data_IF_770156440002
#
_entry.id   IF_770156440002
#
_cell.length_a   1.000
_cell.length_b   1.000
_cell.length_c   1.000
_cell.angle_alpha   90.00
_cell.angle_beta   90.00
_cell.angle_gamma   90.00
#
_symmetry.space_group_name_H-M   'P 1'
#
loop_
_entity.id
_entity.type
_entity.pdbx_description
1 polymer ?
#
# COMPACT_ATOMS: atom_id res chain seq x y z
N UNK A 1 15.11 -10.33 12.50
CA UNK A 1 14.32 -10.88 12.15
C UNK A 1 13.70 -12.27 12.02
N UNK A 2 12.37 -12.32 12.48
CA UNK A 2 12.40 -14.12 13.22
C UNK A 2 11.12 -14.57 11.90
N UNK A 3 11.61 -15.37 11.75
CA UNK A 3 10.67 -16.34 11.04
C UNK A 3 9.22 -16.41 11.53
N UNK A 4 7.92 -16.14 10.67
CA UNK A 4 6.60 -16.27 10.86
C UNK A 4 6.24 -17.58 10.51
N UNK A 5 5.50 -18.25 11.26
CA UNK A 5 4.48 -19.77 10.83
C UNK A 5 3.36 -18.83 10.47
N UNK A 6 2.71 -17.81 10.20
CA UNK A 6 1.29 -17.53 9.43
C UNK A 6 2.09 -17.44 8.33
N UNK A 7 0.80 -18.00 7.30
CA UNK A 7 1.10 -17.81 6.25
C UNK A 7 0.51 -16.78 5.65
N UNK A 8 0.84 -16.00 4.34
CA UNK A 8 0.37 -15.42 3.56
C UNK A 8 -1.32 -14.68 3.67
N UNK A 9 -1.97 -16.03 3.32
CA UNK A 9 -3.54 -16.44 3.28
C UNK A 9 -3.71 -15.87 4.39
N UNK A 10 -3.66 -16.54 5.45
CA UNK A 10 -3.76 -16.28 6.81
C UNK A 10 -3.74 -14.51 7.32
N UNK A 11 -2.76 -14.07 7.03
CA UNK A 11 -2.68 -12.54 6.98
C UNK A 11 -3.32 -11.71 6.31
N UNK A 12 -3.58 -12.06 5.13
CA UNK A 12 -4.61 -11.43 4.22
C UNK A 12 -6.12 -11.34 4.79
N UNK A 13 -6.28 -12.54 5.15
CA UNK A 13 -7.96 -12.87 5.42
C UNK A 13 -7.80 -11.67 6.91
N UNK A 14 -6.83 -11.85 7.96
CA UNK A 14 -6.74 -11.28 9.36
C UNK A 14 -6.86 -9.72 9.25
N UNK A 15 -6.38 -8.90 8.01
CA UNK A 15 -5.70 -7.50 7.60
C UNK A 15 -6.86 -6.77 8.00
N UNK A 16 -7.10 -5.79 8.47
CA UNK A 16 -7.52 -5.15 7.85
C UNK A 16 -7.63 -3.85 7.17
N UNK A 17 -6.37 -3.56 6.77
CA UNK A 17 -5.60 -2.60 5.73
C UNK A 17 -4.36 -3.57 5.10
N UNK A 18 -3.89 -3.75 3.96
CA UNK A 18 -3.30 -4.32 3.37
C UNK A 18 -1.82 -3.86 2.17
N UNK A 19 -1.03 -3.60 2.06
CA UNK A 19 -0.36 -2.29 1.61
C UNK A 19 0.72 -3.29 0.75
N UNK A 20 0.37 -3.12 -0.74
CA UNK A 20 1.18 -4.05 -1.66
C UNK A 20 2.40 -2.73 -2.16
N UNK A 21 3.49 -3.15 -2.49
CA UNK A 21 4.39 -2.62 -3.06
C UNK A 21 6.13 -4.03 -4.06
N UNK A 22 4.97 -4.98 -4.83
CA UNK A 22 5.90 -5.55 -4.92
C UNK A 22 6.34 -5.19 -6.44
N UNK A 23 7.28 -4.75 -7.24
CA UNK A 23 7.75 -4.38 -8.44
C UNK A 23 7.96 -5.11 -9.44
N UNK A 24 6.52 -5.96 -9.56
CA UNK A 24 6.88 -7.18 -10.48
C UNK A 24 5.51 -7.77 -11.25
N UNK A 25 5.12 -7.34 -12.36
CA UNK A 25 4.15 -6.95 -13.51
C UNK A 25 3.13 -8.44 -12.97
N UNK A 26 3.71 -9.62 -12.73
CA UNK A 26 3.16 -10.81 -12.74
C UNK A 26 2.92 -11.19 -11.30
N UNK A 27 3.35 -10.27 -10.77
CA UNK A 27 2.66 -10.31 -8.85
C UNK A 27 1.50 -10.06 -8.96
N UNK A 28 0.45 -10.82 -8.22
CA UNK A 28 -1.09 -10.38 -8.10
C UNK A 28 -1.30 -10.81 -6.73
N UNK A 29 -2.00 -10.12 -5.62
CA UNK A 29 -2.89 -10.98 -4.58
C UNK A 29 -4.36 -11.08 -5.19
N UNK A 30 -4.30 -12.05 -5.37
CA UNK A 30 -6.31 -12.49 -5.42
C UNK A 30 -6.79 -11.59 -4.90
N UNK A 31 -8.10 -11.32 -4.96
CA UNK A 31 -8.98 -10.32 -4.44
C UNK A 31 -9.55 -11.00 -3.48
N UNK A 32 -10.13 -12.50 -3.50
CA UNK A 32 -10.92 -13.60 -2.56
C UNK A 32 -10.17 -13.17 -1.57
N UNK A 33 -8.83 -13.25 -1.41
CA UNK A 33 -7.91 -13.90 -0.05
C UNK A 33 -7.82 -12.49 0.62
N UNK A 34 -8.29 -11.37 0.19
CA UNK A 34 -8.39 -9.87 0.89
C UNK A 34 -9.46 -10.07 1.84
N UNK A 35 -9.72 -9.49 3.10
CA UNK A 35 -10.66 -9.91 4.15
C UNK A 35 -11.85 -7.96 3.37
N UNK A 36 -13.51 -8.70 3.47
CA UNK A 36 -14.16 -7.82 3.13
C UNK A 36 -14.33 -6.62 3.95
N UNK A 37 -14.34 -5.36 3.07
CA UNK A 37 -14.46 -4.29 3.82
C UNK A 37 -12.88 -3.31 4.58
N UNK A 38 -11.75 -4.51 3.88
CA UNK A 38 -10.02 -3.87 4.51
C UNK A 38 -10.00 -2.68 3.03
N UNK A 39 -9.25 -2.38 3.46
CA UNK A 39 -8.52 -1.28 3.05
C UNK A 39 -7.14 -1.49 2.00
N UNK A 40 -7.25 -1.71 0.97
CA UNK A 40 -5.95 -2.48 -0.23
C UNK A 40 -5.63 -0.77 -0.83
N UNK A 41 -4.16 -0.85 -0.36
CA UNK A 41 -3.05 0.09 -0.66
C UNK A 41 -2.21 -0.39 -1.70
N UNK A 42 -2.02 0.34 -2.97
CA UNK A 42 -1.46 -0.29 -4.11
C UNK A 42 0.03 0.94 -3.97
N UNK A 43 0.96 0.55 -3.67
CA UNK A 43 2.27 1.74 -3.77
C UNK A 43 3.26 0.92 -4.63
N UNK A 44 2.96 -0.05 -5.36
CA UNK A 44 3.65 -0.84 -6.45
C UNK A 44 3.46 0.18 -7.73
N UNK A 45 4.55 0.27 -9.00
CA UNK A 45 4.07 0.89 -10.77
C UNK A 45 3.49 -0.19 -10.87
N UNK A 46 3.60 -1.29 -10.73
CA UNK A 46 2.33 -2.58 -11.28
C UNK A 46 1.65 -2.93 -10.21
N UNK A 47 0.07 -2.73 -10.67
CA UNK A 47 -0.91 -3.07 -9.63
C UNK A 47 -0.66 -4.57 -9.34
N UNK A 48 -0.48 -4.94 -7.69
CA UNK A 48 -0.52 -6.13 -6.94
C UNK A 48 -1.52 -6.88 -6.72
N UNK A 49 -2.78 -6.14 -6.91
CA UNK A 49 -3.85 -6.28 -6.94
C UNK A 49 -4.79 -7.01 -7.92
N UNK A 50 -5.53 -8.32 -7.77
CA UNK A 50 -6.09 -8.67 -9.13
C UNK A 50 -7.60 -7.82 -9.28
N UNK A 51 -8.00 -8.50 -10.46
CA UNK A 51 -9.61 -7.88 -10.80
C UNK A 51 -10.48 -8.02 -9.74
N UNK A 52 -11.43 -6.97 -9.60
CA UNK A 52 -12.67 -7.26 -8.72
C UNK A 52 -12.25 -6.90 -7.04
N UNK A 53 -10.86 -6.22 -6.71
CA UNK A 53 -10.48 -5.92 -5.32
C UNK A 53 -11.25 -4.57 -5.03
N UNK A 54 -11.78 -4.05 -5.62
CA UNK A 54 -12.74 -2.58 -5.28
C UNK A 54 -14.23 -2.82 -5.26
N UNK A 55 -14.19 -4.16 -5.70
CA UNK A 55 -16.34 -4.62 -5.11
C UNK A 55 -16.46 -4.73 -3.91
N UNK A 56 -15.29 -4.73 -2.93
CA UNK A 56 -15.41 -5.30 -1.36
C UNK A 56 -14.24 -5.11 -0.32
N UNK A 57 -13.66 -4.24 -1.05
CA UNK A 57 -12.67 -3.60 -0.23
C UNK A 57 -12.74 -1.74 -0.77
N UNK A 58 -12.25 -0.88 0.31
CA UNK A 58 -11.68 0.31 -0.13
C UNK A 58 -10.36 0.44 -0.60
N UNK A 59 -10.32 0.41 -2.11
CA UNK A 59 -8.93 0.49 -2.56
C UNK A 59 -8.51 2.12 -3.28
N UNK A 60 -7.01 2.10 -2.52
CA UNK A 60 -6.04 3.16 -3.29
C UNK A 60 -5.04 2.52 -4.57
N UNK A 61 -5.39 2.94 -5.43
CA UNK A 61 -5.00 2.24 -6.97
C UNK A 61 -3.33 2.87 -7.06
N UNK A 62 -3.22 4.14 -6.90
CA UNK A 62 -1.91 4.77 -6.80
C UNK A 62 -1.24 5.92 -5.91
N UNK A 63 -0.01 6.06 -5.04
CA UNK A 63 0.06 6.52 -4.16
C UNK A 63 1.05 8.11 -4.68
N UNK A 64 1.32 7.60 -6.10
CA UNK A 64 2.52 8.63 -6.58
C UNK A 64 1.95 10.22 -6.24
N UNK A 65 1.01 10.53 -6.46
CA UNK A 65 0.60 11.89 -6.19
C UNK A 65 0.77 12.66 -4.79
N UNK A 66 0.49 11.43 -3.97
CA UNK A 66 0.87 11.38 -2.60
C UNK A 66 2.20 11.85 -2.15
N UNK A 67 3.06 10.86 -2.56
CA UNK A 67 4.44 11.08 -2.50
C UNK A 67 4.71 12.09 -3.18
N UNK A 68 4.44 12.74 -4.38
CA UNK A 68 5.55 14.36 -4.68
C UNK A 68 4.54 15.20 -3.61
N UNK A 69 3.51 15.45 -3.24
CA UNK A 69 2.81 16.16 -2.35
C UNK A 69 3.71 16.36 -0.44
N UNK A 70 3.88 14.86 -0.65
CA UNK A 70 4.76 14.74 0.62
C UNK A 70 6.18 15.25 0.72
N UNK A 71 6.58 15.12 -0.56
CA UNK A 71 7.99 15.69 -1.11
C UNK A 71 7.83 17.05 -0.84
N UNK A 72 7.32 17.80 -1.22
CA UNK A 72 6.94 19.37 -1.45
C UNK A 72 6.59 19.34 0.26
N UNK A 73 5.82 19.00 1.19
CA UNK A 73 5.70 19.19 2.60
C UNK A 73 7.21 19.27 3.12
N UNK A 74 7.89 18.24 2.65
CA UNK A 74 9.20 17.54 3.15
C UNK A 74 10.48 18.96 2.56
N UNK A 75 10.08 19.42 1.69
CA UNK A 75 11.23 20.21 1.35
C UNK A 75 10.61 21.58 2.00
N UNK A 76 9.29 22.12 2.64
CA UNK A 76 9.03 23.30 3.27
C UNK A 76 9.37 23.34 4.41
N UNK A 77 9.44 22.09 5.05
CA UNK A 77 9.49 21.61 6.69
C UNK A 77 11.30 21.89 6.66
N UNK A 78 12.10 21.27 5.46
CA UNK A 78 13.27 21.42 5.40
C UNK A 78 13.83 23.48 5.62
N UNK A 79 13.25 24.02 4.84
CA UNK A 79 13.73 25.04 4.47
C UNK A 79 13.20 26.07 5.65
N UNK A 80 12.09 25.96 6.51
CA UNK A 80 11.64 26.93 7.59
C UNK A 80 12.45 26.12 9.18
N UNK A 81 13.04 25.05 8.95
CA UNK A 81 13.81 24.56 9.68
C UNK A 81 15.25 25.41 10.01
N UNK A 82 16.16 25.61 8.25
CA UNK A 82 16.92 25.60 8.01
C UNK A 82 17.33 27.85 8.56
N UNK A 83 15.19 28.39 8.08
CA UNK A 83 15.76 29.63 8.54
C UNK A 83 15.86 29.59 10.42
N UNK A 84 15.33 29.16 11.12
CA UNK A 84 15.54 28.74 12.70
C UNK A 84 16.74 28.54 13.22
N UNK A 85 17.70 28.47 12.35
CA UNK A 85 18.98 27.94 12.96
C UNK A 85 19.70 29.07 12.43
#
# INVERSE_FOLDING_TARGET
VEETEVTQDEALAAADIVIAGVPHPKFKIEASKVKPGAIAVNFSQFSNFGEGIEEHTTFVPAIGKVTIAMLERNLHRLHMASEAA
#
